data_IF_482090965589
#
_entry.id   IF_482090965589
#
_cell.length_a   1.000
_cell.length_b   1.000
_cell.length_c   1.000
_cell.angle_alpha   90.00
_cell.angle_beta   90.00
_cell.angle_gamma   90.00
#
_symmetry.space_group_name_H-M   'P 1'
#
loop_
_entity.id
_entity.type
_entity.pdbx_description
1 polymer ?
#
# COMPACT_ATOMS: atom_id res chain seq x y z
N UNK A 1 -24.96 13.69 42.09
CA UNK A 1 -22.89 13.47 42.57
C UNK A 1 -22.86 12.06 42.96
N UNK A 2 -22.77 11.87 41.72
CA UNK A 2 -21.93 9.61 41.82
C UNK A 2 -21.53 9.24 40.63
N UNK A 3 -20.06 9.33 40.43
CA UNK A 3 -19.92 8.74 39.17
C UNK A 3 -19.22 7.47 39.43
N UNK A 4 -19.09 6.91 38.08
CA UNK A 4 -19.20 5.66 38.30
C UNK A 4 -17.81 4.85 37.49
N UNK A 5 -17.23 3.85 38.65
CA UNK A 5 -15.73 3.21 39.00
C UNK A 5 -15.64 2.78 37.52
N UNK A 6 -14.61 3.41 36.79
CA UNK A 6 -13.75 2.07 36.01
C UNK A 6 -13.47 0.83 36.25
N UNK A 7 -13.68 -0.29 35.45
CA UNK A 7 -13.44 -1.39 35.55
C UNK A 7 -11.81 -1.65 35.28
N UNK A 8 -10.68 -2.34 35.87
CA UNK A 8 -9.34 -2.25 36.05
C UNK A 8 -9.04 -2.96 34.26
N UNK A 9 -8.58 -2.13 33.69
CA UNK A 9 -8.05 -3.46 32.45
C UNK A 9 -6.43 -4.40 32.71
N UNK A 10 -6.51 -5.02 32.29
CA UNK A 10 -5.34 -6.16 32.40
C UNK A 10 -4.49 -5.14 32.10
N UNK A 11 -3.32 -5.05 32.49
CA UNK A 11 -2.07 -4.53 32.46
C UNK A 11 -1.27 -5.44 31.39
N UNK A 12 -1.15 -4.94 29.73
CA UNK A 12 -0.67 -6.11 28.75
C UNK A 12 0.99 -5.68 29.15
N UNK A 13 1.78 -6.37 29.03
CA UNK A 13 3.50 -6.29 29.61
C UNK A 13 3.73 -5.42 28.45
N UNK A 14 4.99 -4.40 28.18
CA UNK A 14 5.47 -3.77 27.27
C UNK A 14 6.60 -4.61 26.55
N UNK A 15 6.16 -4.48 24.93
CA UNK A 15 6.96 -5.52 24.40
C UNK A 15 8.29 -4.87 24.22
N UNK A 16 9.09 -6.08 24.51
CA UNK A 16 10.93 -5.70 24.23
C UNK A 16 11.09 -5.29 23.33
N UNK A 17 12.19 -4.22 23.37
CA UNK A 17 12.38 -3.60 22.17
C UNK A 17 13.57 -3.84 21.61
N UNK A 18 14.40 -4.68 21.39
CA UNK A 18 15.73 -5.04 21.02
C UNK A 18 15.81 -5.57 19.64
N UNK A 19 16.77 -5.37 18.52
CA UNK A 19 16.92 -6.53 17.53
C UNK A 19 17.44 -7.87 18.32
N UNK A 20 16.73 -9.01 17.96
CA UNK A 20 16.68 -10.24 18.21
C UNK A 20 17.66 -10.89 17.01
N UNK A 21 19.02 -10.63 17.35
CA UNK A 21 20.15 -11.61 16.65
C UNK A 21 19.87 -13.48 16.64
N UNK A 22 19.67 -13.75 15.40
CA UNK A 22 19.42 -14.83 15.13
C UNK A 22 20.52 -15.85 15.47
N UNK A 23 20.72 -16.78 15.95
CA UNK A 23 21.86 -17.67 16.50
C UNK A 23 22.28 -18.45 15.18
N UNK A 24 23.58 -18.57 15.03
CA UNK A 24 23.98 -18.91 14.13
C UNK A 24 24.69 -20.63 14.45
N UNK A 25 23.48 -21.67 13.76
CA UNK A 25 23.63 -22.93 14.18
C UNK A 25 25.01 -23.32 13.17
N UNK A 26 25.92 -24.06 14.02
CA UNK A 26 27.22 -24.53 14.25
C UNK A 26 26.79 -25.60 12.85
N UNK A 27 28.28 -25.74 12.07
CA UNK A 27 28.48 -26.86 11.25
C UNK A 27 28.14 -28.36 11.15
N UNK A 28 26.88 -28.60 10.40
CA UNK A 28 26.91 -30.11 9.95
C UNK A 28 27.53 -30.20 9.16
N UNK A 29 28.32 -31.01 8.62
CA UNK A 29 29.14 -31.55 7.60
C UNK A 29 28.30 -33.10 6.73
N UNK A 30 28.42 -32.75 5.42
CA UNK A 30 28.65 -34.09 4.81
C UNK A 30 27.27 -33.88 4.03
N UNK A 31 26.62 -33.70 2.77
CA UNK A 31 25.97 -34.09 1.65
C UNK A 31 26.81 -34.28 0.61
N UNK A 32 26.47 -35.01 -0.19
CA UNK A 32 27.58 -34.92 -1.47
C UNK A 32 27.26 -34.08 -2.70
N UNK A 33 28.35 -33.81 -3.45
CA UNK A 33 28.95 -32.89 -4.53
C UNK A 33 27.74 -32.84 -5.60
N UNK A 34 26.82 -31.56 -6.27
CA UNK A 34 26.22 -31.91 -7.05
C UNK A 34 26.77 -31.58 -8.24
N UNK A 35 27.25 -32.68 -8.72
CA UNK A 35 27.53 -33.01 -10.33
C UNK A 35 26.58 -31.87 -10.65
N UNK A 36 27.27 -30.79 -11.84
CA UNK A 36 25.92 -30.13 -12.46
C UNK A 36 26.45 -28.39 -13.06
N UNK A 37 27.53 -27.94 -12.47
CA UNK A 37 27.48 -26.45 -13.11
C UNK A 37 26.48 -26.22 -13.60
N UNK A 38 25.29 -25.71 -13.82
CA UNK A 38 24.76 -24.72 -14.73
C UNK A 38 25.34 -23.46 -14.48
N UNK A 39 26.21 -23.17 -16.19
CA UNK A 39 26.99 -22.24 -16.60
C UNK A 39 26.04 -21.13 -16.93
N UNK A 40 26.05 -19.98 -16.10
CA UNK A 40 25.19 -18.49 -16.01
C UNK A 40 24.17 -18.57 -17.47
N UNK A 41 22.93 -18.58 -16.77
CA UNK A 41 21.97 -18.22 -17.49
C UNK A 41 21.94 -16.90 -17.28
N UNK A 42 22.08 -15.76 -18.01
CA UNK A 42 22.45 -14.87 -18.09
C UNK A 42 20.67 -14.25 -18.62
N UNK A 43 19.91 -13.83 -17.81
CA UNK A 43 18.69 -13.28 -18.51
C UNK A 43 18.55 -12.41 -19.56
N UNK A 44 18.46 -13.22 -20.77
CA UNK A 44 18.31 -12.34 -22.27
C UNK A 44 17.20 -11.49 -22.31
N UNK A 45 16.17 -12.12 -21.80
CA UNK A 45 14.87 -11.27 -22.03
C UNK A 45 14.73 -10.39 -20.20
N UNK A 46 14.55 -9.65 -20.29
CA UNK A 46 13.86 -8.89 -19.22
C UNK A 46 12.18 -9.63 -19.43
N UNK A 47 11.51 -10.27 -18.68
CA UNK A 47 10.53 -10.39 -18.61
C UNK A 47 9.84 -9.66 -18.56
N UNK A 48 8.34 -10.01 -18.87
CA UNK A 48 7.13 -8.73 -18.84
C UNK A 48 7.03 -8.37 -17.49
N UNK A 49 7.00 -7.24 -16.77
CA UNK A 49 7.17 -6.66 -15.46
C UNK A 49 5.47 -7.54 -15.29
N UNK A 50 5.71 -8.58 -14.26
CA UNK A 50 4.56 -8.96 -13.15
C UNK A 50 3.81 -7.79 -12.63
N UNK A 51 4.17 -6.80 -12.82
CA UNK A 51 3.00 -5.72 -12.12
C UNK A 51 2.21 -5.43 -12.94
N UNK A 52 2.35 -5.69 -14.66
CA UNK A 52 1.20 -5.74 -15.40
C UNK A 52 -0.12 -7.23 -14.96
N UNK A 53 -0.44 -6.62 -13.58
CA UNK A 53 -1.89 -7.02 -13.62
C UNK A 53 -2.83 -7.01 -14.47
N UNK A 54 -3.81 -8.06 -14.78
CA UNK A 54 -5.06 -8.04 -15.88
C UNK A 54 -6.00 -5.97 -16.23
N UNK A 55 -5.02 -5.22 -16.28
CA UNK A 55 -5.51 -3.85 -16.62
C UNK A 55 -6.10 -3.17 -15.08
N UNK A 56 -6.31 -3.79 -14.13
CA UNK A 56 -7.12 -3.08 -13.44
C UNK A 56 -6.07 -2.53 -11.91
N UNK A 57 -5.21 -2.00 -12.28
CA UNK A 57 -3.87 -1.17 -11.43
C UNK A 57 -4.79 -0.23 -10.89
N UNK A 58 -4.93 0.63 -9.90
CA UNK A 58 -5.29 1.77 -9.45
C UNK A 58 -4.76 3.07 -9.75
N UNK A 59 -4.98 3.38 -10.71
CA UNK A 59 -4.65 4.41 -11.77
C UNK A 59 -5.50 6.21 -10.80
N UNK A 60 -5.99 5.74 -9.63
CA UNK A 60 -6.16 7.33 -8.87
C UNK A 60 -6.04 6.98 -7.54
N UNK A 61 -5.49 7.68 -6.79
CA UNK A 61 -5.40 7.68 -5.21
C UNK A 61 -5.97 9.03 -4.54
N UNK A 62 -6.94 8.97 -3.28
CA UNK A 62 -7.23 9.48 -2.88
C UNK A 62 -6.92 9.31 -1.01
N UNK A 63 -5.90 10.23 -0.36
CA UNK A 63 -5.61 9.75 0.81
C UNK A 63 -6.36 11.17 1.73
N UNK A 64 -7.02 10.68 3.08
CA UNK A 64 -7.35 11.29 3.88
C UNK A 64 -7.08 11.12 5.34
N UNK A 65 -6.82 12.21 6.26
CA UNK A 65 -6.23 12.09 7.04
C UNK A 65 -7.04 12.83 8.09
N UNK A 66 -8.04 11.97 9.15
CA UNK A 66 -8.68 12.99 10.03
C UNK A 66 -8.41 11.94 11.45
N UNK A 67 -7.28 13.24 12.12
CA UNK A 67 -6.79 12.66 13.43
C UNK A 67 -7.83 13.29 14.50
N UNK A 68 -8.53 12.18 14.74
CA UNK A 68 -9.75 13.11 16.03
C UNK A 68 -10.14 14.38 15.49
N UNK A 69 -9.80 15.04 16.93
CA UNK A 69 -10.55 16.92 16.96
C UNK A 69 -9.72 17.45 15.41
N UNK A 70 -8.60 17.19 15.27
CA UNK A 70 -7.69 17.96 13.91
C UNK A 70 -8.49 18.17 12.91
N UNK A 71 -8.10 19.53 12.44
CA UNK A 71 -8.76 19.72 10.90
C UNK A 71 -8.29 18.60 10.00
N UNK A 72 -9.29 17.90 9.00
CA UNK A 72 -8.90 16.81 8.07
C UNK A 72 -8.32 17.34 6.74
N UNK A 73 -7.47 16.64 6.64
CA UNK A 73 -6.58 16.65 5.64
C UNK A 73 -6.82 15.75 4.20
N UNK A 74 -6.81 16.13 3.30
CA UNK A 74 -7.43 15.30 1.89
C UNK A 74 -6.32 15.54 0.59
N UNK A 75 -5.98 14.83 0.26
CA UNK A 75 -5.28 14.12 -1.61
C UNK A 75 -5.55 13.79 -2.19
N UNK A 76 -5.77 13.81 -3.19
CA UNK A 76 -6.13 13.05 -4.00
C UNK A 76 -5.09 13.41 -5.53
N UNK A 77 -4.16 11.92 -5.82
CA UNK A 77 -3.71 11.85 -7.21
C UNK A 77 -4.38 11.35 -8.17
N UNK A 78 -3.58 11.14 -9.19
CA UNK A 78 -4.34 10.17 -10.38
C UNK A 78 -2.75 10.57 -11.71
N UNK A 79 -2.81 9.56 -11.94
CA UNK A 79 -1.65 9.36 -12.85
C UNK A 79 -1.94 10.21 -14.21
N UNK A 80 -3.12 10.87 -14.39
CA UNK A 80 -2.97 11.69 -15.67
C UNK A 80 -2.76 13.20 -15.58
N UNK A 81 -2.06 12.92 -14.33
CA UNK A 81 -1.60 14.53 -13.81
C UNK A 81 -1.94 14.85 -13.03
N UNK A 82 -3.79 14.77 -12.35
CA UNK A 82 -4.25 15.35 -11.00
C UNK A 82 -3.42 15.55 -9.96
N UNK A 83 -2.99 16.14 -9.42
CA UNK A 83 -2.63 16.64 -7.87
C UNK A 83 -3.30 17.69 -7.31
N UNK A 84 -4.08 17.21 -6.20
CA UNK A 84 -5.10 18.02 -5.16
C UNK A 84 -4.95 18.04 -3.85
N UNK A 85 -5.05 18.43 -3.25
CA UNK A 85 -4.68 18.71 -1.81
C UNK A 85 -6.18 20.16 -1.14
N UNK A 86 -6.44 19.03 -0.10
CA UNK A 86 -7.68 19.81 0.52
C UNK A 86 -7.39 20.08 2.34
N UNK A 87 -7.64 21.20 3.11
CA UNK A 87 -7.60 21.39 4.18
C UNK A 87 -8.94 21.58 4.77
N UNK A 88 -9.21 21.09 5.76
CA UNK A 88 -10.47 21.81 6.28
C UNK A 88 -11.95 20.89 5.93
N UNK A 89 -12.83 20.62 6.86
CA UNK A 89 -13.98 19.75 6.71
C UNK A 89 -15.10 20.14 5.71
N UNK A 90 -14.83 20.96 4.85
CA UNK A 90 -16.50 21.39 3.70
C UNK A 90 -14.72 21.20 2.40
N UNK A 91 -13.80 21.65 2.28
CA UNK A 91 -12.88 21.68 1.66
C UNK A 91 -12.54 20.07 0.95
N UNK A 92 -12.15 18.98 1.96
CA UNK A 92 -12.21 17.83 2.25
C UNK A 92 -13.83 16.86 1.25
N UNK A 93 -14.46 17.11 1.81
CA UNK A 93 -15.59 17.10 1.30
C UNK A 93 -15.70 16.80 -0.29
N UNK A 94 -15.89 18.56 -0.86
CA UNK A 94 -15.92 18.82 -2.30
C UNK A 94 -14.67 18.17 -2.61
N UNK A 95 -13.17 18.05 -2.06
CA UNK A 95 -12.19 17.18 -2.80
C UNK A 95 -12.63 15.87 -3.36
N UNK A 96 -13.20 14.65 -2.40
CA UNK A 96 -14.41 13.68 -2.10
C UNK A 96 -14.83 13.49 -3.42
N UNK A 97 -16.27 14.57 -3.62
CA UNK A 97 -17.15 14.76 -4.44
C UNK A 97 -16.31 14.47 -6.16
N UNK A 98 -15.25 15.37 -6.16
CA UNK A 98 -14.67 16.01 -7.00
C UNK A 98 -13.51 15.00 -7.77
N UNK A 99 -12.97 14.23 -6.44
CA UNK A 99 -12.15 12.85 -6.60
C UNK A 99 -13.04 11.94 -7.63
N UNK A 100 -14.24 11.53 -7.23
CA UNK A 100 -14.95 10.63 -7.76
C UNK A 100 -15.79 10.98 -9.11
N UNK A 101 -16.10 12.47 -9.22
CA UNK A 101 -16.26 12.85 -10.52
C UNK A 101 -15.30 12.60 -11.30
N UNK A 102 -14.24 12.86 -11.31
CA UNK A 102 -12.93 12.59 -12.06
C UNK A 102 -12.62 11.60 -11.99
N UNK A 103 -12.82 10.33 -11.47
CA UNK A 103 -12.43 8.80 -11.70
C UNK A 103 -13.16 8.80 -12.93
N UNK A 104 -14.75 8.83 -13.06
CA UNK A 104 -15.80 8.54 -14.32
C UNK A 104 -14.91 9.21 -15.00
N UNK A 105 -14.76 10.53 -15.61
CA UNK A 105 -13.78 11.24 -16.84
C UNK A 105 -12.45 10.86 -16.90
N UNK A 106 -11.80 10.25 -16.02
CA UNK A 106 -10.43 10.21 -16.48
C UNK A 106 -10.07 9.14 -17.48
N UNK A 107 -9.08 9.35 -18.41
CA UNK A 107 -9.01 9.04 -19.69
C UNK A 107 -8.17 7.79 -19.72
N UNK A 108 -7.43 7.92 -18.31
CA UNK A 108 -6.54 6.85 -18.18
C UNK A 108 -7.60 5.60 -17.71
N UNK A 109 -8.73 5.83 -16.96
CA UNK A 109 -8.88 5.08 -16.34
C UNK A 109 -10.18 4.36 -17.68
N UNK A 110 -11.47 4.87 -18.78
CA UNK A 110 -11.57 4.99 -19.40
C UNK A 110 -11.36 3.69 -20.43
N UNK A 111 -10.14 4.23 -20.87
CA UNK A 111 -8.97 3.46 -21.67
C UNK A 111 -8.86 1.93 -21.40
N UNK A 112 -8.93 1.83 -19.95
CA UNK A 112 -8.84 0.40 -19.72
C UNK A 112 -9.96 -0.46 -19.72
N UNK A 113 -10.88 0.44 -19.64
CA UNK A 113 -12.39 -0.23 -19.54
C UNK A 113 -12.75 -0.28 -21.29
N UNK A 114 -12.34 -0.14 -21.64
CA UNK A 114 -12.87 0.00 -23.36
C UNK A 114 -11.89 -1.54 -23.87
N UNK A 115 -10.43 -1.85 -22.82
CA UNK A 115 -10.03 -3.03 -23.54
C UNK A 115 -10.35 -4.47 -23.07
N UNK A 116 -11.25 -3.98 -22.39
CA UNK A 116 -11.89 -5.35 -22.04
C UNK A 116 -13.08 -5.79 -23.32
N UNK A 117 -13.59 -4.99 -24.39
CA UNK A 117 -14.19 -5.37 -25.41
C UNK A 117 -13.99 -5.82 -26.19
N UNK A 118 -12.72 -7.05 -26.21
CA UNK A 118 -11.95 -7.16 -27.39
C UNK A 118 -11.88 -8.86 -26.96
#
# INVERSE_FOLDING_TARGET
>A
MSAPTRPLLKSLPAPHSGPRAAAQAALGLAVGEPIGAARKGVRTAVGPDSQQGDGRYPVAWLRISAPGRAVPTATSKCLCGRDRSAVGHTKVLALIDDHSAHRDVCPLRINQEGRQAA
#
